data_IF_633908417608
#
_entry.id   IF_633908417608
#
_cell.length_a   1.000
_cell.length_b   1.000
_cell.length_c   1.000
_cell.angle_alpha   90.00
_cell.angle_beta   90.00
_cell.angle_gamma   90.00
#
_symmetry.space_group_name_H-M   'P 1'
#
loop_
_entity.id
_entity.type
_entity.pdbx_description
1 polymer ?
#
# COMPACT_ATOMS: atom_id res chain seq x y z
N UNK A 1 3.67 4.37 21.67
CA UNK A 1 4.19 5.09 21.13
C UNK A 1 5.15 5.11 19.45
N UNK A 2 4.33 4.93 18.78
CA UNK A 2 4.58 3.74 17.55
C UNK A 2 6.26 4.49 17.06
N UNK A 3 6.22 6.35 17.23
CA UNK A 3 7.27 6.85 17.36
C UNK A 3 8.43 6.50 17.51
N UNK A 4 8.64 5.89 18.92
CA UNK A 4 10.06 5.60 19.50
C UNK A 4 10.83 4.38 18.60
N UNK A 5 9.94 3.36 18.20
CA UNK A 5 10.20 1.94 17.21
C UNK A 5 10.93 2.33 16.16
N UNK A 6 10.59 3.70 15.18
CA UNK A 6 11.34 3.86 13.90
C UNK A 6 12.74 4.88 14.35
N UNK A 7 13.53 4.67 15.26
CA UNK A 7 14.79 5.00 15.46
C UNK A 7 15.77 4.19 16.01
N UNK A 8 16.11 3.72 15.24
CA UNK A 8 17.44 2.56 15.32
C UNK A 8 17.79 1.63 13.99
N UNK A 9 17.38 2.21 13.00
CA UNK A 9 18.14 1.44 11.59
C UNK A 9 18.50 2.37 10.53
N UNK A 10 19.11 3.24 11.12
CA UNK A 10 20.00 4.47 10.42
C UNK A 10 21.43 4.26 9.70
N UNK A 11 21.38 2.64 9.08
CA UNK A 11 22.61 1.93 9.26
C UNK A 11 22.52 1.17 7.37
N UNK A 12 22.82 2.05 6.38
CA UNK A 12 23.02 1.65 5.16
C UNK A 12 21.73 1.76 4.19
N UNK A 13 21.73 3.30 3.78
CA UNK A 13 20.48 3.17 3.19
C UNK A 13 21.36 2.50 1.39
N UNK A 14 20.31 1.30 1.94
CA UNK A 14 20.95 0.28 0.65
C UNK A 14 20.08 1.38 -0.72
N UNK A 15 21.15 1.61 -1.63
CA UNK A 15 20.54 2.17 -3.13
C UNK A 15 19.11 1.14 -3.11
N UNK A 16 18.25 1.58 -3.75
CA UNK A 16 17.36 1.05 -3.62
C UNK A 16 17.33 1.50 -5.54
N UNK A 17 17.89 0.86 -6.39
CA UNK A 17 18.19 1.24 -7.79
C UNK A 17 17.08 1.03 -8.55
N UNK A 18 15.68 0.47 -8.29
CA UNK A 18 14.84 0.18 -9.11
C UNK A 18 13.66 -0.26 -8.17
N UNK A 19 12.19 -0.11 -8.35
CA UNK A 19 11.27 -0.40 -7.99
C UNK A 19 11.48 -2.02 -8.00
N UNK A 20 11.83 -2.83 -8.78
CA UNK A 20 11.56 -4.10 -8.74
C UNK A 20 12.34 -4.76 -7.50
N UNK A 21 13.69 -3.57 -7.26
CA UNK A 21 14.53 -3.99 -6.42
C UNK A 21 13.69 -3.56 -4.72
N UNK A 22 13.00 -2.54 -5.07
CA UNK A 22 12.05 -2.27 -3.64
C UNK A 22 11.21 -2.88 -3.00
N UNK A 23 10.34 -3.57 -4.22
CA UNK A 23 9.33 -4.93 -3.85
C UNK A 23 10.00 -5.92 -3.17
N UNK A 24 10.99 -6.44 -4.47
CA UNK A 24 12.18 -7.71 -3.65
C UNK A 24 12.13 -7.40 -2.10
N UNK A 25 12.95 -6.18 -1.51
CA UNK A 25 13.69 -6.01 -0.12
C UNK A 25 12.23 -6.20 0.28
N UNK A 26 10.58 -5.32 0.20
CA UNK A 26 9.92 -5.42 0.98
C UNK A 26 9.15 -6.58 0.80
N UNK A 27 8.88 -7.41 -0.05
CA UNK A 27 8.58 -9.22 0.07
C UNK A 27 9.22 -9.37 1.53
N UNK A 28 10.73 -9.20 1.81
CA UNK A 28 11.73 -9.96 2.21
C UNK A 28 11.35 -9.15 3.56
N UNK A 29 11.05 -8.18 3.89
CA UNK A 29 11.00 -7.35 5.41
C UNK A 29 9.72 -7.26 6.02
N UNK A 30 8.82 -7.08 5.12
CA UNK A 30 7.58 -6.97 5.38
C UNK A 30 6.57 -7.54 5.84
N UNK A 31 6.49 -8.73 6.60
CA UNK A 31 6.03 -9.52 7.89
C UNK A 31 4.38 -9.53 7.90
N UNK A 32 3.90 -8.22 7.56
CA UNK A 32 2.14 -8.09 8.32
C UNK A 32 1.67 -7.34 6.61
N UNK A 33 2.67 -7.30 5.72
CA UNK A 33 1.88 -7.00 4.55
C UNK A 33 2.07 -8.46 3.98
N UNK A 34 1.15 -8.68 2.56
CA UNK A 34 0.97 -9.69 1.95
C UNK A 34 0.63 -9.13 0.67
N UNK A 35 1.79 -9.32 -0.21
CA UNK A 35 2.04 -8.93 -2.07
C UNK A 35 1.20 -9.64 -3.23
N UNK A 36 0.07 -9.36 -3.36
CA UNK A 36 -0.52 -9.80 -4.67
C UNK A 36 -0.25 -10.16 -5.66
N UNK A 37 -0.20 -11.17 -6.34
CA UNK A 37 0.77 -10.95 -7.86
C UNK A 37 0.85 -9.79 -8.77
N UNK A 38 -0.84 -9.33 -8.74
CA UNK A 38 -0.67 -7.95 -9.42
C UNK A 38 -0.35 -6.70 -8.86
N UNK A 39 -0.24 -6.69 -7.49
CA UNK A 39 0.91 -5.70 -7.06
C UNK A 39 2.30 -5.26 -7.76
N UNK A 40 2.62 -7.09 -7.65
CA UNK A 40 4.42 -7.19 -7.92
C UNK A 40 4.18 -6.99 -9.45
N UNK A 41 3.34 -7.30 -10.21
CA UNK A 41 3.68 -6.95 -11.49
C UNK A 41 3.69 -5.63 -12.06
N UNK A 42 2.46 -4.93 -11.84
CA UNK A 42 1.94 -3.41 -11.68
C UNK A 42 3.31 -1.88 -11.07
N UNK A 43 3.68 -2.71 -9.97
CA UNK A 43 4.96 -2.27 -9.49
C UNK A 43 6.05 -2.43 -9.67
N UNK A 44 6.62 -3.61 -10.38
CA UNK A 44 8.25 -3.78 -11.21
C UNK A 44 8.31 -2.96 -12.27
N UNK A 45 7.58 -2.78 -12.98
CA UNK A 45 7.64 -2.37 -14.40
C UNK A 45 6.95 -0.77 -14.10
N UNK A 46 6.64 -0.15 -12.67
CA UNK A 46 6.78 1.19 -12.88
C UNK A 46 7.81 2.04 -12.46
N UNK A 47 7.61 3.44 -13.72
CA UNK A 47 8.69 4.24 -13.88
C UNK A 47 8.03 5.43 -13.79
N UNK A 48 9.62 6.22 -12.58
CA UNK A 48 9.54 7.57 -12.16
C UNK A 48 8.89 7.82 -10.69
N UNK A 49 8.84 7.32 -10.19
CA UNK A 49 8.83 7.17 -8.71
C UNK A 49 10.07 6.80 -7.74
N UNK A 50 10.49 7.57 -6.78
CA UNK A 50 11.97 6.97 -6.46
C UNK A 50 11.41 6.04 -5.24
N UNK A 51 12.25 4.82 -5.62
CA UNK A 51 12.05 3.36 -5.24
C UNK A 51 12.24 3.40 -3.30
N UNK A 52 13.31 4.00 -3.39
CA UNK A 52 13.84 3.91 -1.90
C UNK A 52 12.36 4.76 -1.13
N UNK A 53 11.82 5.94 -1.77
CA UNK A 53 10.27 6.16 -0.82
C UNK A 53 9.24 5.02 -1.20
N UNK A 54 9.26 4.58 -2.19
CA UNK A 54 8.11 3.62 -2.38
C UNK A 54 8.51 2.34 -0.59
N UNK A 55 9.37 2.07 -0.87
CA UNK A 55 9.64 1.27 0.24
C UNK A 55 9.39 1.42 1.25
N UNK A 56 10.71 2.77 1.76
CA UNK A 56 9.95 3.48 3.09
C UNK A 56 8.03 3.48 3.60
N UNK A 57 7.56 3.64 2.72
CA UNK A 57 6.10 3.69 2.84
C UNK A 57 5.48 2.24 2.88
N UNK A 58 6.28 1.01 1.97
CA UNK A 58 5.80 -0.37 2.39
C UNK A 58 6.07 -0.45 3.94
N UNK A 59 7.12 -0.39 4.35
CA UNK A 59 7.95 -0.11 5.46
C UNK A 59 7.34 0.21 7.10
N UNK A 60 6.86 1.23 6.56
CA UNK A 60 6.23 1.96 7.25
C UNK A 60 4.98 1.39 7.60
N UNK A 61 3.95 1.25 6.56
CA UNK A 61 2.14 0.73 6.10
C UNK A 61 2.61 -1.13 7.07
N UNK A 62 3.72 -1.41 6.90
CA UNK A 62 4.19 -2.61 7.92
C UNK A 62 3.65 -2.41 9.17
N UNK A 63 4.35 -1.65 9.63
CA UNK A 63 4.33 -0.90 11.12
C UNK A 63 2.54 -0.90 11.59
N UNK A 64 1.66 -0.31 10.36
CA UNK A 64 0.31 -0.47 11.12
C UNK A 64 -0.48 -1.31 10.36
N UNK A 65 -0.04 -2.55 10.00
CA UNK A 65 -0.55 -3.83 9.61
C UNK A 65 -0.57 -4.13 10.57
N UNK A 66 1.19 -4.54 11.70
CA UNK A 66 1.48 -5.17 12.78
C UNK A 66 0.62 -4.64 13.87
N UNK A 67 0.33 -3.46 14.03
CA UNK A 67 -0.49 -2.52 15.33
C UNK A 67 -1.65 -3.02 15.09
N UNK A 68 -2.40 -3.32 13.90
CA UNK A 68 -3.80 -3.50 13.48
C UNK A 68 -3.84 -5.21 13.91
N UNK A 69 -3.47 -6.07 13.58
CA UNK A 69 -3.12 -7.59 13.36
C UNK A 69 -2.70 -8.05 15.04
N UNK A 70 -2.10 -6.89 16.05
CA UNK A 70 -2.15 -7.39 17.54
C UNK A 70 -3.24 -6.84 18.16
N UNK A 71 -4.23 -5.95 17.48
CA UNK A 71 -5.03 -5.25 18.07
C UNK A 71 -5.00 -3.91 18.93
N UNK A 72 -3.45 -3.34 18.55
CA UNK A 72 -3.33 -2.30 19.47
C UNK A 72 -4.25 -0.80 18.55
N UNK A 73 -4.17 -0.75 17.80
CA UNK A 73 -5.41 -0.05 16.35
C UNK A 73 -6.50 -0.73 15.90
N UNK A 74 -7.93 -0.30 16.21
CA UNK A 74 -8.87 -0.53 15.17
C UNK A 74 -8.68 -0.26 13.78
N UNK A 75 -9.70 -1.12 13.54
CA UNK A 75 -9.77 -0.29 12.16
C UNK A 75 -10.70 0.52 11.63
N UNK A 76 -11.19 1.56 12.84
CA UNK A 76 -11.40 3.03 12.61
C UNK A 76 -10.30 3.65 12.85
N UNK A 77 -8.92 3.44 13.61
CA UNK A 77 -8.26 4.21 13.53
C UNK A 77 -6.72 3.92 12.53
N UNK A 78 -7.07 3.31 11.73
CA UNK A 78 -5.84 3.01 10.39
C UNK A 78 -5.42 4.02 10.18
N UNK A 79 -6.75 4.75 9.57
CA UNK A 79 -6.72 6.27 8.81
C UNK A 79 -5.55 7.40 10.02
N UNK A 80 -5.62 7.45 10.75
CA UNK A 80 -4.87 8.24 11.50
C UNK A 80 -3.45 7.40 12.24
N UNK A 81 -3.47 5.96 12.20
CA UNK A 81 -1.85 5.40 12.09
C UNK A 81 -1.21 5.80 11.16
N UNK A 82 -1.57 5.49 10.35
CA UNK A 82 -1.08 5.89 8.53
C UNK A 82 -0.71 7.38 8.80
N UNK A 83 -1.38 8.30 9.29
CA UNK A 83 -0.89 9.76 9.51
C UNK A 83 0.13 10.14 10.05
N UNK A 84 0.29 9.67 11.64
CA UNK A 84 1.14 9.73 12.53
C UNK A 84 2.33 8.86 11.65
N UNK A 85 2.63 7.81 11.01
CA UNK A 85 3.56 7.29 10.76
C UNK A 85 3.99 8.31 9.40
N UNK A 86 3.31 9.26 8.82
CA UNK A 86 3.61 10.22 7.76
C UNK A 86 3.17 9.83 6.44
N UNK A 87 2.03 8.90 6.15
CA UNK A 87 1.63 8.28 5.44
C UNK A 87 0.32 9.39 5.00
N UNK A 88 0.14 9.51 3.19
CA UNK A 88 -0.75 9.71 2.99
C UNK A 88 -2.09 8.47 2.66
N UNK A 89 -2.84 8.46 4.00
CA UNK A 89 -4.09 7.19 3.00
C UNK A 89 -5.13 7.50 3.36
N UNK A 90 -5.62 7.16 2.18
CA UNK A 90 -7.12 7.02 1.68
C UNK A 90 -7.99 5.76 2.16
N UNK A 91 -8.72 5.90 3.15
CA UNK A 91 -9.88 4.67 3.44
C UNK A 91 -10.66 3.82 2.28
N UNK A 92 -10.79 4.40 1.73
CA UNK A 92 -11.29 4.56 0.10
C UNK A 92 -11.51 5.20 -1.29
N UNK A 93 -12.13 4.33 -2.06
CA UNK A 93 -12.02 5.08 -3.55
C UNK A 93 -13.38 5.76 -3.35
N UNK A 94 -13.69 7.08 -4.17
CA UNK A 94 -14.57 7.76 -4.63
C UNK A 94 -15.72 6.32 -4.75
N UNK A 95 -17.24 6.92 -4.29
CA UNK A 95 -18.21 6.04 -4.77
C UNK A 95 -18.52 5.71 -6.16
N UNK A 96 -18.37 7.16 -6.97
CA UNK A 96 -18.55 6.79 -8.55
C UNK A 96 -17.67 6.28 -8.94
N UNK A 97 -16.25 5.89 -8.70
CA UNK A 97 -15.34 4.98 -9.14
C UNK A 97 -15.57 3.30 -9.03
N UNK A 98 -16.10 2.91 -7.93
CA UNK A 98 -16.43 1.91 -7.05
C UNK A 98 -17.70 1.73 -8.41
N UNK A 99 -18.69 2.64 -8.53
CA UNK A 99 -19.59 2.36 -9.38
C UNK A 99 -19.61 1.89 -10.77
N UNK A 100 -18.66 2.60 -11.56
CA UNK A 100 -18.66 2.96 -13.00
C UNK A 100 -17.25 2.21 -13.25
N UNK A 101 -15.98 1.34 -12.24
CA UNK A 101 -14.81 1.12 -12.78
C UNK A 101 -14.57 0.15 -11.46
N UNK A 102 -15.25 -0.90 -10.76
CA UNK A 102 -15.24 -1.44 -9.69
C UNK A 102 -13.97 -2.67 -10.44
N UNK A 103 -14.60 -3.51 -11.45
CA UNK A 103 -13.47 -4.25 -11.91
C UNK A 103 -11.83 -3.76 -11.41
N UNK A 104 -11.37 -2.62 -11.86
CA UNK A 104 -10.27 -2.09 -11.58
C UNK A 104 -9.48 -2.13 -9.97
N UNK A 105 -10.43 -2.26 -8.90
CA UNK A 105 -10.33 -2.06 -7.76
C UNK A 105 -10.50 -3.45 -6.79
N UNK A 106 -10.96 -4.76 -8.00
CA UNK A 106 -11.20 -6.23 -7.36
C UNK A 106 -9.46 -6.64 -7.71
N UNK A 107 -9.84 -7.93 -6.37
CA UNK A 107 -9.06 -8.97 -6.65
C UNK A 107 -9.44 -9.88 -6.32
N UNK A 108 -8.99 -11.42 -7.07
CA UNK A 108 -9.23 -12.72 -6.06
C UNK A 108 -8.15 -13.48 -5.15
N UNK A 109 -8.49 -13.09 -4.03
CA UNK A 109 -8.30 -13.42 -3.09
C UNK A 109 -8.51 -14.35 -1.99
N UNK A 110 -7.97 -15.59 -2.02
CA UNK A 110 -8.44 -16.76 -1.64
C UNK A 110 -10.20 -17.48 -2.16
N UNK A 111 -10.02 -17.35 -3.38
CA UNK A 111 -11.47 -17.90 -4.30
C UNK A 111 -12.59 -16.33 -3.97
N UNK A 112 -12.03 -15.90 -3.50
CA UNK A 112 -13.34 -14.33 -3.48
C UNK A 112 -12.95 -13.25 -4.61
N UNK A 113 -13.73 -12.47 -4.64
CA UNK A 113 -13.28 -11.58 -5.30
C UNK A 113 -13.77 -10.23 -3.74
N UNK A 114 -12.87 -9.82 -3.62
CA UNK A 114 -12.27 -8.33 -2.73
C UNK A 114 -12.20 -6.96 -3.37
N UNK A 115 -12.55 -5.92 -2.92
CA UNK A 115 -12.47 -4.39 -3.27
C UNK A 115 -11.53 -4.03 -1.96
N UNK A 116 -10.70 -3.67 -2.98
CA UNK A 116 -9.03 -3.32 -2.76
C UNK A 116 -9.06 -1.70 -2.55
N UNK A 117 -10.29 -0.86 -2.02
CA UNK A 117 -10.38 0.68 -2.55
C UNK A 117 -9.46 1.32 -1.26
N UNK A 118 -9.17 0.86 -0.69
CA UNK A 118 -8.04 1.58 1.15
C UNK A 118 -6.80 1.60 -0.15
N UNK A 119 -5.92 2.93 0.12
CA UNK A 119 -4.83 3.18 -0.67
C UNK A 119 -3.88 4.19 -0.23
N UNK A 120 -2.41 3.99 -0.14
CA UNK A 120 -1.83 5.47 0.18
C UNK A 120 -1.96 5.94 -1.13
N UNK A 121 -1.18 7.53 -1.46
CA UNK A 121 -1.36 8.52 -2.50
C UNK A 121 0.50 9.06 -2.04
N UNK A 122 1.06 8.82 -2.84
CA UNK A 122 1.97 9.54 -3.09
C UNK A 122 2.69 10.58 -4.60
N UNK A 123 3.30 11.31 -4.27
CA UNK A 123 3.94 12.30 -5.38
C UNK A 123 2.58 12.63 -6.12
N UNK A 124 3.44 12.92 -7.50
CA UNK A 124 2.60 13.99 -8.42
C UNK A 124 2.74 13.54 -10.10
N UNK A 125 2.06 13.53 -10.73
CA UNK A 125 3.22 13.58 -12.54
C UNK A 125 3.49 12.30 -12.22
N UNK A 126 4.95 12.46 -12.91
CA UNK A 126 5.49 10.91 -13.37
C UNK A 126 6.28 10.37 -11.97
N UNK A 127 5.96 11.30 -10.58
CA UNK A 127 6.62 10.88 -9.28
C UNK A 127 5.42 9.89 -8.55
N UNK A 128 4.01 10.06 -9.32
CA UNK A 128 2.81 9.55 -8.52
C UNK A 128 2.66 8.06 -8.23
N UNK A 129 2.26 7.45 -7.07
CA UNK A 129 2.40 6.23 -6.92
C UNK A 129 0.75 5.79 -5.73
N UNK A 130 0.53 4.96 -5.98
CA UNK A 130 -1.11 4.58 -5.34
C UNK A 130 -0.74 3.27 -5.17
N UNK A 131 -0.79 3.18 -3.73
CA UNK A 131 -0.86 1.73 -3.32
C UNK A 131 -2.17 1.16 -2.62
N UNK A 132 -2.94 -0.09 -3.70
CA UNK A 132 -3.96 -0.32 -3.22
C UNK A 132 -3.90 -1.39 -1.75
N UNK A 133 -4.54 -1.55 -1.06
CA UNK A 133 -4.66 -2.03 0.31
C UNK A 133 -5.95 -2.47 0.34
N UNK A 134 -5.81 -4.36 0.64
CA UNK A 134 -7.34 -4.79 1.51
C UNK A 134 -6.78 -5.02 2.75
N UNK A 135 -7.90 -5.01 3.54
CA UNK A 135 -7.62 -5.59 4.63
C UNK A 135 -8.22 -6.85 5.12
N UNK A 136 -7.45 -7.71 4.96
CA UNK A 136 -8.34 -9.38 5.46
C UNK A 136 -8.21 -9.89 7.33
N UNK A 137 -9.18 -9.21 7.82
CA UNK A 137 -9.52 -8.84 9.34
C UNK A 137 -10.04 -10.74 9.34
N UNK A 138 -10.64 -11.18 8.57
CA UNK A 138 -10.71 -12.90 8.93
C UNK A 138 -9.43 -13.68 8.77
N UNK A 139 -8.41 -13.21 8.74
CA UNK A 139 -6.65 -13.75 8.42
C UNK A 139 -5.65 -12.88 8.87
N UNK A 140 -6.46 -11.60 9.36
CA UNK A 140 -5.00 -10.79 9.99
C UNK A 140 -4.33 -10.46 8.93
N UNK A 141 -4.36 -10.41 7.79
CA UNK A 141 -3.78 -9.94 6.66
C UNK A 141 -3.95 -8.19 6.33
N UNK A 142 -2.72 -7.49 5.98
CA UNK A 142 -2.75 -6.75 4.63
C UNK A 142 -2.21 -6.97 3.48
N UNK A 143 -3.54 -6.93 2.38
CA UNK A 143 -3.07 -7.77 1.17
C UNK A 143 -2.47 -6.32 0.75
N UNK A 144 -1.55 -6.06 0.00
CA UNK A 144 -1.00 -5.09 -1.35
C UNK A 144 -1.55 -5.55 -2.67
N UNK A 145 -3.01 -5.02 -3.09
CA UNK A 145 -3.73 -5.57 -4.06
C UNK A 145 -3.42 -4.85 -5.59
N UNK A 146 -2.10 -3.32 -5.49
CA UNK A 146 -2.01 -2.76 -6.70
C UNK A 146 -0.80 -2.07 -6.35
N UNK A 147 0.43 -1.82 -6.92
CA UNK A 147 1.36 -0.47 -6.68
C UNK A 147 1.06 0.12 -8.18
N UNK A 148 0.53 1.29 -8.62
CA UNK A 148 0.90 1.83 -9.47
C UNK A 148 0.37 3.25 -9.85
N UNK A 149 -0.12 3.75 -10.85
CA UNK A 149 -0.27 5.34 -11.22
C UNK A 149 -1.96 4.88 -10.69
N UNK A 150 -2.50 6.61 -11.04
CA UNK A 150 -4.38 6.38 -11.07
C UNK A 150 -4.70 4.73 -11.40
N UNK A 151 -5.49 3.93 -10.86
CA UNK A 151 -6.98 3.47 -11.60
C UNK A 151 -7.79 4.05 -11.92
N UNK A 152 -8.92 3.53 -12.99
CA UNK A 152 -9.70 4.74 -13.33
C UNK A 152 -10.56 5.46 -11.85
N UNK A 153 -11.02 6.46 -12.54
CA UNK A 153 -11.77 7.13 -11.61
C UNK A 153 -12.82 8.19 -11.92
N UNK A 154 -13.21 8.84 -11.61
CA UNK A 154 -14.43 9.53 -12.09
C UNK A 154 -13.73 11.17 -13.34
N UNK A 155 -12.25 11.04 -13.01
CA UNK A 155 -11.84 11.68 -14.13
C UNK A 155 -11.51 11.19 -15.66
N UNK A 156 -11.32 9.40 -15.34
CA UNK A 156 -10.69 8.93 -16.20
C UNK A 156 -12.01 8.80 -17.78
N UNK A 157 -11.40 9.15 -18.70
CA UNK A 157 -12.63 8.81 -20.10
C UNK A 157 -12.69 7.38 -20.23
N UNK A 158 -14.11 7.43 -20.84
CA UNK A 158 -14.72 6.12 -20.63
C UNK A 158 -14.34 5.31 -21.77
#
# INVERSE_FOLDING_TARGET
NLEIRAGSDSAAVLAVPSMKEALRIARERCQFLVFHERAIESGESLEGPEPVSVLQDLARLNEVARAWMSGEITGGSIKLACRQMGLDFAPDVSDNAKQKYEQDYVITWHGQTVVAGAHLRRGRKTHLVRIHVYFDAERQQVVVAYIGRHLRDKGSAS
#
